data_IF_428724663446
#
_entry.id   IF_428724663446
#
_cell.length_a   1.000
_cell.length_b   1.000
_cell.length_c   1.000
_cell.angle_alpha   90.00
_cell.angle_beta   90.00
_cell.angle_gamma   90.00
#
_symmetry.space_group_name_H-M   'P 1'
#
loop_
_entity.id
_entity.type
_entity.pdbx_description
1 polymer ?
#
# COMPACT_ATOMS: atom_id res chain seq x y z
N UNK A 1 1.52 33.03 -12.04
CA UNK A 1 2.84 32.49 -12.43
C UNK A 1 3.07 31.56 -11.96
N UNK A 2 4.09 30.30 -12.83
CA UNK A 2 3.98 28.92 -12.59
C UNK A 2 5.36 29.16 -13.04
N UNK A 3 6.40 28.36 -11.98
CA UNK A 3 7.74 28.12 -12.22
C UNK A 3 8.02 26.80 -12.98
N UNK A 4 8.59 26.59 -14.48
CA UNK A 4 9.76 25.17 -14.34
C UNK A 4 10.33 24.56 -13.65
N UNK A 5 10.02 23.43 -13.68
CA UNK A 5 10.98 22.60 -12.41
C UNK A 5 11.58 21.55 -13.02
N UNK A 6 11.11 21.32 -14.46
CA UNK A 6 12.01 20.41 -14.96
C UNK A 6 11.19 19.22 -15.05
N UNK A 7 12.02 17.69 -15.09
CA UNK A 7 11.29 16.45 -15.39
C UNK A 7 11.19 15.70 -13.92
N UNK A 8 10.31 15.85 -13.42
CA UNK A 8 10.17 14.90 -11.76
C UNK A 8 9.13 13.89 -11.49
N UNK A 9 9.72 12.87 -10.36
CA UNK A 9 8.87 12.06 -10.24
C UNK A 9 7.74 12.58 -8.66
N UNK A 10 7.55 14.01 -8.26
CA UNK A 10 7.19 14.55 -7.43
C UNK A 10 5.26 14.51 -7.61
N UNK A 11 5.23 13.18 -7.62
CA UNK A 11 3.87 12.99 -7.46
C UNK A 11 3.45 12.63 -5.89
N UNK A 12 2.04 13.48 -5.27
CA UNK A 12 1.64 13.65 -4.33
C UNK A 12 0.09 14.03 -4.19
N UNK A 13 -0.75 13.41 -3.07
CA UNK A 13 0.12 12.48 -2.14
C UNK A 13 -0.25 11.12 -2.52
N UNK A 14 0.74 10.49 -1.82
CA UNK A 14 0.99 8.99 -2.17
C UNK A 14 0.82 7.88 -0.82
N UNK A 15 -0.07 6.91 -1.42
CA UNK A 15 0.48 5.96 -0.09
C UNK A 15 1.33 5.36 0.14
N UNK A 16 1.26 5.11 1.98
CA UNK A 16 2.61 4.43 2.56
C UNK A 16 1.90 2.81 2.66
N UNK A 17 2.77 1.77 2.30
CA UNK A 17 1.90 0.78 2.14
C UNK A 17 3.07 -0.36 2.68
N UNK A 18 2.70 -1.26 3.78
CA UNK A 18 3.41 -2.52 3.83
C UNK A 18 3.22 -3.67 3.07
N UNK A 19 4.46 -4.46 2.35
CA UNK A 19 4.57 -5.60 0.99
C UNK A 19 4.75 -6.45 2.15
N UNK A 20 4.24 -7.55 2.52
CA UNK A 20 4.57 -8.64 3.13
C UNK A 20 5.16 -9.82 1.71
N UNK A 21 5.77 -10.26 1.78
CA UNK A 21 7.08 -11.50 0.72
C UNK A 21 7.65 -12.62 1.46
N UNK A 22 7.71 -13.70 0.93
CA UNK A 22 8.15 -14.72 1.54
C UNK A 22 6.95 -15.01 2.50
N UNK A 23 7.33 -16.48 2.74
CA UNK A 23 6.68 -17.15 3.72
C UNK A 23 7.37 -17.81 5.13
N UNK A 24 6.34 -17.97 6.36
CA UNK A 24 6.65 -18.73 7.48
C UNK A 24 8.29 -17.41 8.01
N UNK A 25 8.85 -17.95 8.68
CA UNK A 25 10.12 -17.49 9.04
C UNK A 25 11.38 -16.48 8.09
N UNK A 26 10.83 -16.84 6.72
CA UNK A 26 11.39 -16.18 5.67
C UNK A 26 10.23 -14.76 5.05
N UNK A 27 9.10 -15.11 5.56
CA UNK A 27 8.46 -13.09 5.48
C UNK A 27 9.62 -12.29 5.94
N UNK A 28 9.01 -11.19 4.85
CA UNK A 28 9.81 -9.92 5.37
C UNK A 28 9.02 -8.52 4.65
N UNK A 29 9.05 -7.93 5.32
CA UNK A 29 8.05 -6.76 4.70
C UNK A 29 9.26 -5.84 4.40
N UNK A 30 8.28 -5.01 3.54
CA UNK A 30 8.97 -3.79 2.75
C UNK A 30 8.00 -2.11 2.51
N UNK A 31 8.24 -1.33 3.17
CA UNK A 31 7.23 -0.07 2.77
C UNK A 31 7.55 0.20 1.34
N UNK A 32 6.70 0.66 0.75
CA UNK A 32 6.60 0.97 -0.40
C UNK A 32 5.40 2.11 -0.74
N UNK A 33 5.84 3.11 -1.44
CA UNK A 33 5.05 4.72 -2.06
C UNK A 33 4.69 4.73 -3.21
N UNK A 34 5.22 4.05 -3.96
CA UNK A 34 5.03 3.84 -5.25
C UNK A 34 4.08 2.77 -5.90
N UNK A 35 2.71 2.89 -5.14
CA UNK A 35 1.78 2.11 -4.65
C UNK A 35 0.58 2.47 -5.72
N UNK A 36 -0.53 1.80 -6.17
CA UNK A 36 -1.48 2.41 -6.65
C UNK A 36 -2.48 1.11 -7.46
N UNK A 37 -3.89 2.01 -7.84
CA UNK A 37 -4.65 0.99 -8.40
C UNK A 37 -4.56 1.00 -9.85
N UNK A 38 -4.44 -0.26 -10.32
CA UNK A 38 -3.97 -0.75 -11.86
C UNK A 38 -5.14 -0.86 -12.54
N UNK A 39 -6.45 -1.55 -11.94
CA UNK A 39 -7.42 -1.70 -12.81
C UNK A 39 -8.66 -2.54 -11.33
N UNK A 40 -9.90 -2.14 -11.93
CA UNK A 40 -11.17 -2.36 -11.13
C UNK A 40 -11.52 -3.54 -11.76
N UNK A 41 -11.10 -4.11 -13.19
CA UNK A 41 -11.62 -5.77 -13.74
C UNK A 41 -10.65 -5.85 -14.48
N UNK A 42 -10.25 -7.06 -13.74
CA UNK A 42 -10.11 -8.25 -12.42
C UNK A 42 -9.46 -7.03 -10.69
N UNK A 43 -9.77 -6.60 -10.13
CA UNK A 43 -8.93 -5.80 -9.08
C UNK A 43 -7.32 -5.82 -9.36
N UNK A 44 -6.79 -5.30 -9.39
CA UNK A 44 -5.34 -5.44 -9.60
C UNK A 44 -4.26 -4.08 -9.07
N UNK A 45 -3.87 -4.38 -8.45
CA UNK A 45 -2.59 -3.52 -7.66
C UNK A 45 -1.27 -3.37 -8.45
N UNK A 46 -1.02 -2.11 -8.43
CA UNK A 46 0.62 -1.82 -8.94
C UNK A 46 1.67 -1.28 -8.11
N UNK A 47 2.80 -2.82 -8.13
CA UNK A 47 3.72 -1.66 -7.17
C UNK A 47 5.02 -1.96 -7.84
N UNK A 48 5.92 -1.06 -7.16
CA UNK A 48 7.07 -0.90 -7.72
C UNK A 48 8.13 -0.71 -7.26
N UNK A 49 8.89 -1.62 -7.09
CA UNK A 49 10.35 -2.39 -6.27
C UNK A 49 11.32 -2.12 -6.89
N UNK A 50 12.67 -1.51 -6.29
CA UNK A 50 13.82 -1.51 -7.33
C UNK A 50 14.67 -2.83 -6.89
N UNK A 51 15.33 -3.21 -8.05
CA UNK A 51 15.93 -4.84 -8.29
C UNK A 51 17.09 -4.51 -7.21
N UNK A 52 17.11 -4.16 -6.47
CA UNK A 52 17.96 -3.83 -5.74
C UNK A 52 17.35 -4.86 -4.07
N UNK A 53 16.82 -4.42 -4.32
CA UNK A 53 15.30 -4.77 -2.88
C UNK A 53 15.23 -6.26 -2.56
N UNK A 54 15.55 -6.86 -1.41
CA UNK A 54 15.50 -8.54 -0.88
C UNK A 54 14.05 -9.12 -1.18
N UNK A 55 12.76 -8.29 -1.21
CA UNK A 55 11.82 -8.44 -1.06
C UNK A 55 11.00 -8.80 -2.62
N UNK A 56 11.95 -8.42 -3.90
CA UNK A 56 11.91 -8.72 -4.63
C UNK A 56 11.92 -9.69 -5.17
N UNK A 57 12.73 -10.79 -4.34
CA UNK A 57 13.78 -11.75 -4.76
C UNK A 57 12.36 -13.05 -4.08
N UNK A 58 11.66 -12.30 -2.87
CA UNK A 58 10.83 -13.61 -2.37
C UNK A 58 9.66 -13.05 -2.75
N UNK A 59 9.29 -12.42 -3.77
CA UNK A 59 7.77 -12.15 -4.22
C UNK A 59 7.91 -13.14 -5.25
N UNK A 60 8.83 -12.92 -6.27
CA UNK A 60 9.07 -13.85 -7.44
C UNK A 60 9.66 -15.55 -7.05
N UNK A 61 9.86 -15.77 -5.56
CA UNK A 61 9.94 -16.96 -5.64
C UNK A 61 8.71 -17.83 -4.82
N UNK A 62 7.71 -17.27 -4.66
CA UNK A 62 5.96 -17.12 -4.42
C UNK A 62 5.24 -16.55 -5.09
N UNK A 63 5.26 -15.64 -6.21
CA UNK A 63 4.74 -15.19 -6.98
C UNK A 63 3.26 -14.64 -6.52
N UNK A 64 3.55 -14.04 -4.98
CA UNK A 64 2.24 -13.32 -4.16
C UNK A 64 3.13 -12.60 -3.34
N UNK A 65 2.06 -11.57 -2.61
CA UNK A 65 2.60 -10.63 -2.13
C UNK A 65 0.92 -10.27 -1.57
N UNK A 66 1.31 -9.92 -0.15
CA UNK A 66 0.13 -9.06 0.86
C UNK A 66 0.51 -7.33 0.99
N UNK A 67 -0.69 -6.76 0.52
CA UNK A 67 -0.58 -5.29 0.32
C UNK A 67 -1.51 -4.70 1.82
N UNK A 68 -0.68 -4.32 2.77
CA UNK A 68 -1.42 -3.69 4.28
C UNK A 68 -1.38 -1.98 4.19
N UNK A 69 -2.29 -1.52 4.28
CA UNK A 69 -2.07 -0.56 4.62
C UNK A 69 -2.34 0.31 6.23
N UNK A 70 -1.13 0.66 6.48
CA UNK A 70 -1.01 1.14 8.07
C UNK A 70 -2.15 2.36 8.41
N UNK A 71 -2.33 2.63 9.35
CA UNK A 71 -3.11 3.64 10.25
C UNK A 71 -1.78 4.42 10.11
N UNK A 72 -2.09 5.79 10.52
CA UNK A 72 -1.45 6.86 10.60
C UNK A 72 -0.63 6.54 12.01
N UNK A 73 -1.07 5.68 13.03
CA UNK A 73 -0.37 5.68 14.35
C UNK A 73 0.69 4.57 14.03
N UNK A 74 1.07 3.72 13.24
CA UNK A 74 2.29 3.27 12.34
C UNK A 74 3.41 3.83 11.48
N UNK A 75 3.62 5.14 11.63
CA UNK A 75 4.13 5.82 11.07
C UNK A 75 5.82 5.61 11.33
N UNK A 76 6.34 5.04 12.47
CA UNK A 76 7.15 5.02 12.75
C UNK A 76 8.13 3.73 12.31
N UNK A 77 7.14 2.48 12.60
CA UNK A 77 7.09 0.85 11.68
C UNK A 77 6.96 0.77 10.35
N UNK A 78 6.65 2.06 9.60
CA UNK A 78 6.23 2.12 8.09
C UNK A 78 7.78 3.06 7.84
N UNK A 79 8.30 3.43 8.13
CA UNK A 79 9.64 4.04 8.14
C UNK A 79 10.50 3.12 8.42
N UNK A 80 10.84 2.38 9.47
CA UNK A 80 12.12 1.25 10.05
C UNK A 80 12.05 0.61 8.77
N UNK A 81 10.42 -0.13 8.26
CA UNK A 81 10.71 -1.00 6.97
C UNK A 81 10.96 -0.61 5.68
N UNK A 82 10.83 0.61 5.85
CA UNK A 82 11.59 1.47 3.98
C UNK A 82 12.79 1.55 4.33
N UNK A 83 13.52 1.78 5.45
CA UNK A 83 15.21 2.13 5.59
C UNK A 83 15.99 0.85 6.00
N UNK A 84 15.19 0.36 6.71
CA UNK A 84 15.87 -1.64 6.76
C UNK A 84 15.98 -2.40 6.00
N UNK A 85 17.10 -3.39 5.59
CA UNK A 85 17.23 -4.36 4.99
C UNK A 85 16.73 -5.83 5.89
N UNK A 86 15.52 -6.71 5.09
CA UNK A 86 15.34 -7.88 5.27
C UNK A 86 16.52 -9.01 5.33
N UNK A 87 17.65 -8.60 4.90
CA UNK A 87 18.97 -9.53 4.69
C UNK A 87 19.12 -9.85 6.02
N UNK A 88 19.43 -8.54 6.73
CA UNK A 88 20.10 -8.43 7.75
C UNK A 88 19.03 -8.74 9.09
N UNK A 89 18.05 -8.00 9.34
CA UNK A 89 16.70 -7.86 10.18
C UNK A 89 16.01 -8.52 10.18
N UNK A 90 15.10 -8.79 11.40
CA UNK A 90 13.95 -9.26 11.04
C UNK A 90 12.90 -8.08 11.74
N UNK A 91 12.41 -7.69 10.41
CA UNK A 91 11.45 -6.50 10.95
C UNK A 91 10.54 -7.03 11.37
N UNK A 92 9.91 -7.73 11.40
CA UNK A 92 8.60 -8.30 12.16
C UNK A 92 9.09 -8.65 14.05
N UNK A 93 9.74 -9.01 14.20
CA UNK A 93 10.38 -8.55 15.52
C UNK A 93 10.87 -7.45 16.01
N UNK A 94 11.22 -6.49 14.95
CA UNK A 94 12.13 -5.55 15.63
C UNK A 94 11.25 -4.58 15.50
N UNK A 95 9.77 -4.64 14.69
CA UNK A 95 8.29 -3.48 14.74
C UNK A 95 7.91 -3.90 16.14
N UNK A 96 7.85 -5.38 16.15
CA UNK A 96 6.71 -5.65 17.01
C UNK A 96 5.49 -5.94 16.28
N UNK A 97 5.31 -5.90 14.58
CA UNK A 97 4.09 -5.72 13.63
C UNK A 97 4.05 -7.53 14.19
N UNK A 98 2.70 -8.12 13.96
CA UNK A 98 2.16 -9.47 14.23
C UNK A 98 1.73 -10.35 12.35
N UNK A 99 2.57 -11.35 12.46
CA UNK A 99 1.89 -11.58 11.27
C UNK A 99 0.96 -12.68 11.32
N UNK A 100 -0.20 -12.12 10.30
CA UNK A 100 -1.55 -13.14 10.48
C UNK A 100 -1.23 -14.16 9.23
N UNK A 101 -1.44 -15.51 9.27
CA UNK A 101 -1.64 -16.33 8.04
C UNK A 101 -3.14 -15.88 7.05
N UNK A 102 -2.39 -15.50 5.86
CA UNK A 102 -3.51 -15.11 4.37
C UNK A 102 -4.42 -16.00 4.11
N UNK A 103 -5.39 -16.13 3.99
CA UNK A 103 -6.60 -17.14 3.50
C UNK A 103 -6.45 -17.47 1.97
N UNK A 104 -5.64 -17.04 0.80
CA UNK A 104 -5.32 -17.33 -0.06
C UNK A 104 -3.98 -17.17 -0.72
N UNK A 105 -2.98 -16.82 -0.05
CA UNK A 105 -1.94 -16.62 -0.40
C UNK A 105 -0.75 -17.52 0.40
N UNK A 106 0.54 -17.54 0.48
CA UNK A 106 1.74 -17.80 1.21
C UNK A 106 1.69 -16.98 2.63
N UNK A 107 2.72 -15.86 1.76
CA UNK A 107 2.57 -14.47 2.39
C UNK A 107 1.74 -14.00 3.19
N UNK A 108 2.26 -13.76 4.66
CA UNK A 108 1.20 -12.93 5.92
C UNK A 108 0.87 -11.52 5.79
N UNK A 109 -0.47 -11.47 5.97
CA UNK A 109 -0.93 -10.17 6.37
C UNK A 109 -0.05 -9.66 7.64
N UNK A 110 -0.92 -8.53 8.01
CA UNK A 110 -0.04 -7.59 9.34
C UNK A 110 -1.56 -7.39 9.78
N UNK A 111 -1.51 -7.85 11.38
CA UNK A 111 -2.66 -7.41 12.20
C UNK A 111 -3.07 -6.15 12.69
N UNK A 112 -1.86 -5.55 12.62
CA UNK A 112 -1.75 -3.70 12.78
C UNK A 112 -2.50 -3.00 12.09
N UNK A 113 -2.52 -3.65 10.55
CA UNK A 113 -2.68 -2.90 9.61
C UNK A 113 -4.36 -3.32 9.32
N UNK A 114 -5.00 -2.24 9.48
CA UNK A 114 -6.57 -1.85 9.57
C UNK A 114 -7.24 -2.62 8.25
N UNK A 115 -6.72 -2.72 7.28
CA UNK A 115 -6.91 -2.98 5.71
C UNK A 115 -5.76 -3.93 5.32
N UNK A 116 -6.14 -4.83 4.51
CA UNK A 116 -5.19 -5.90 4.21
C UNK A 116 -5.69 -6.54 2.60
N UNK A 117 -4.57 -6.50 1.66
CA UNK A 117 -5.14 -6.94 0.40
C UNK A 117 -3.98 -8.22 0.23
N UNK A 118 -4.81 -9.48 -0.27
CA UNK A 118 -3.66 -10.13 -0.82
C UNK A 118 -3.91 -10.79 -2.26
N UNK A 119 -2.63 -10.78 -2.99
CA UNK A 119 -2.45 -10.16 -4.27
C UNK A 119 -1.67 -11.61 -4.85
N UNK A 120 -2.28 -12.25 -6.08
CA UNK A 120 -1.14 -12.71 -6.88
C UNK A 120 -0.49 -12.19 -7.98
N UNK A 121 0.61 -12.30 -8.17
CA UNK A 121 1.47 -11.72 -9.45
C UNK A 121 0.54 -11.62 -10.89
N UNK A 122 0.74 -10.57 -11.27
CA UNK A 122 0.11 -11.58 -13.01
C UNK A 122 1.06 -11.21 -14.27
N UNK A 123 1.66 -10.02 -13.95
CA UNK A 123 2.83 -9.31 -14.87
C UNK A 123 3.73 -8.42 -14.35
N UNK A 124 5.38 -8.53 -14.39
CA UNK A 124 6.40 -7.80 -14.32
C UNK A 124 6.31 -7.02 -15.21
N UNK A 125 6.74 -5.38 -15.39
CA UNK A 125 7.42 -4.62 -16.36
C UNK A 125 8.62 -4.21 -15.72
N UNK A 126 9.77 -3.69 -16.48
CA UNK A 126 11.00 -3.39 -16.06
C UNK A 126 11.43 -2.08 -16.50
N UNK A 127 11.04 -1.08 -15.63
CA UNK A 127 11.45 0.46 -15.69
C UNK A 127 12.50 0.72 -15.50
N UNK A 128 13.88 1.08 -16.04
CA UNK A 128 15.19 1.44 -15.42
C UNK A 128 15.66 0.26 -14.22
N UNK A 129 15.88 0.83 -13.22
CA UNK A 129 16.23 0.50 -12.33
C UNK A 129 14.71 0.15 -11.11
N UNK A 130 13.54 -0.03 -11.76
CA UNK A 130 12.79 -0.43 -10.78
C UNK A 130 11.86 -1.80 -11.54
N UNK A 131 11.12 -2.48 -10.76
CA UNK A 131 9.96 -3.64 -11.57
C UNK A 131 9.11 -3.33 -10.95
N UNK A 132 8.39 -2.85 -12.29
CA UNK A 132 6.60 -2.63 -11.62
C UNK A 132 6.03 -3.75 -11.85
N UNK A 133 5.17 -4.19 -11.00
CA UNK A 133 4.64 -5.96 -10.75
C UNK A 133 3.08 -5.47 -10.65
N UNK A 134 2.57 -5.70 -11.21
CA UNK A 134 0.93 -6.01 -11.24
C UNK A 134 0.38 -7.25 -10.39
N UNK A 135 -0.49 -7.09 -9.45
CA UNK A 135 -0.65 -8.10 -8.50
C UNK A 135 -2.64 -7.90 -8.47
N UNK A 136 -2.60 -9.39 -9.03
CA UNK A 136 -4.49 -9.52 -8.71
C UNK A 136 -4.71 -9.16 -7.47
N UNK A 137 -5.61 -8.56 -7.17
CA UNK A 137 -6.21 -8.75 -5.25
C UNK A 137 -7.48 -9.79 -5.48
N UNK A 138 -7.03 -11.10 -4.77
CA UNK A 138 -7.77 -12.03 -4.35
C UNK A 138 -8.57 -12.31 -3.51
N UNK A 139 -8.44 -11.65 -2.50
CA UNK A 139 -8.91 -11.45 -1.26
C UNK A 139 -8.62 -10.23 -0.51
N UNK A 140 -9.62 -9.50 -0.05
CA UNK A 140 -9.29 -8.39 1.24
C UNK A 140 -9.88 -8.68 2.55
N UNK A 141 -9.50 -7.86 3.45
CA UNK A 141 -9.72 -8.04 4.93
C UNK A 141 -9.31 -6.40 5.16
N UNK A 142 -10.36 -6.48 6.34
CA UNK A 142 -10.71 -5.36 6.65
C UNK A 142 -10.84 -5.21 8.18
N UNK A 143 -10.54 -4.89 9.16
CA UNK A 143 -10.64 -4.78 10.71
C UNK A 143 -12.45 -4.94 10.99
N UNK A 144 -13.37 -5.72 12.00
CA UNK A 144 -14.44 -5.69 12.43
C UNK A 144 -15.04 -4.38 12.77
N UNK A 145 -14.09 -3.51 13.49
CA UNK A 145 -14.43 -2.14 14.28
C UNK A 145 -14.49 -1.11 13.26
N UNK A 146 -13.57 -1.60 12.12
CA UNK A 146 -13.82 -0.29 11.02
C UNK A 146 -15.10 -0.30 9.93
N UNK A 147 -15.86 -1.75 10.26
CA UNK A 147 -16.94 -2.25 9.04
C UNK A 147 -17.81 -1.49 9.33
N UNK A 148 -18.66 -0.36 8.04
CA UNK A 148 -19.79 0.42 8.07
C UNK A 148 -20.42 0.03 6.81
N UNK A 149 -21.57 -0.74 7.11
CA UNK A 149 -22.14 -0.98 6.05
C UNK A 149 -23.02 0.37 5.41
N UNK A 150 -23.44 1.05 6.20
CA UNK A 150 -23.96 3.35 5.73
C UNK A 150 -22.84 3.52 4.59
N UNK A 151 -21.58 2.76 4.68
CA UNK A 151 -20.72 3.41 3.86
C UNK A 151 -20.85 2.61 2.27
N UNK A 152 -20.29 3.53 1.43
CA UNK A 152 -20.47 2.76 0.29
C UNK A 152 -18.98 1.62 -0.27
N UNK A 153 -18.09 1.71 0.68
CA UNK A 153 -16.82 0.98 0.79
C UNK A 153 -17.01 -0.24 1.51
N UNK A 154 -18.38 -0.03 2.11
CA UNK A 154 -18.46 -1.42 3.42
C UNK A 154 -17.54 -0.52 5.13
N UNK A 155 -16.64 0.03 5.07
CA UNK A 155 -16.44 0.62 6.08
C UNK A 155 -15.91 2.63 5.97
N UNK A 156 -15.16 2.50 6.97
CA UNK A 156 -14.95 4.02 7.54
C UNK A 156 -14.05 4.32 7.64
N UNK A 157 -13.06 4.88 6.22
CA UNK A 157 -12.56 5.68 6.24
C UNK A 157 -11.68 6.51 7.65
N UNK A 158 -12.30 7.25 7.82
CA UNK A 158 -12.05 8.02 9.00
C UNK A 158 -11.60 7.27 10.53
N UNK A 159 -11.78 6.14 10.19
CA UNK A 159 -11.86 4.93 11.47
C UNK A 159 -10.34 4.14 11.22
N UNK A 160 -10.31 4.38 9.86
CA UNK A 160 -9.29 3.45 9.22
C UNK A 160 -7.73 4.58 9.49
N UNK A 161 -7.87 5.74 9.54
CA UNK A 161 -6.49 6.52 9.41
C UNK A 161 -5.71 6.90 8.64
N UNK A 162 -5.67 6.33 7.59
CA UNK A 162 -4.72 5.98 6.39
C UNK A 162 -3.56 6.87 6.87
N UNK A 163 -2.18 6.56 6.56
CA UNK A 163 -1.36 7.32 6.42
C UNK A 163 -0.86 7.41 4.67
N UNK A 164 -0.17 8.89 4.07
CA UNK A 164 -0.41 8.97 3.34
C UNK A 164 1.34 9.58 3.25
N UNK A 165 1.70 9.61 2.01
CA UNK A 165 3.39 10.44 1.65
C UNK A 165 4.09 11.20 1.35
N UNK A 166 4.42 11.80 1.38
CA UNK A 166 4.63 13.10 -0.16
C UNK A 166 6.57 12.92 -0.08
N UNK A 167 6.67 12.21 -1.66
CA UNK A 167 7.84 11.25 -1.65
C UNK A 167 9.24 12.64 -1.92
N UNK A 168 8.73 13.75 -2.18
CA UNK A 168 9.84 14.97 -2.62
C UNK A 168 10.17 15.27 -1.38
N UNK A 169 9.47 15.31 -0.62
CA UNK A 169 9.14 16.09 0.96
C UNK A 169 10.08 15.06 2.09
N UNK A 170 9.58 13.66 1.75
CA UNK A 170 9.70 12.94 2.50
C UNK A 170 9.47 12.81 3.92
N UNK A 171 7.78 13.08 3.85
CA UNK A 171 6.71 13.54 5.02
C UNK A 171 5.53 12.86 4.89
N UNK A 172 5.43 12.22 6.48
CA UNK A 172 4.11 11.31 6.87
C UNK A 172 3.22 12.02 6.67
N UNK A 173 1.98 11.81 6.65
CA UNK A 173 0.65 12.72 7.17
C UNK A 173 -0.34 12.19 6.86
N UNK A 174 -1.68 12.61 7.96
CA UNK A 174 -2.47 12.07 8.18
C UNK A 174 -3.84 12.51 7.03
N UNK A 175 -4.43 11.58 6.39
CA UNK A 175 -5.33 12.15 5.77
C UNK A 175 -6.39 13.70 6.79
N UNK A 176 -6.92 14.71 5.57
CA UNK A 176 -7.65 15.67 6.24
C UNK A 176 -9.14 15.30 6.05
N UNK A 177 -10.08 16.29 6.46
CA UNK A 177 -11.08 16.40 6.42
C UNK A 177 -11.98 15.81 5.50
N UNK A 178 -13.13 14.91 5.01
CA UNK A 178 -14.15 14.84 3.50
C UNK A 178 -14.71 15.79 3.12
N UNK A 179 -14.07 16.34 1.96
CA UNK A 179 -15.03 17.31 1.24
C UNK A 179 -16.23 17.30 0.43
N UNK A 180 -16.62 15.81 0.17
CA UNK A 180 -17.62 15.18 -0.52
C UNK A 180 -17.73 13.95 -1.54
N UNK A 181 -18.66 13.93 -2.13
CA UNK A 181 -18.70 12.42 -2.72
C UNK A 181 -18.13 12.66 -4.23
N UNK A 182 -17.33 11.89 -4.47
CA UNK A 182 -16.77 11.95 -5.89
C UNK A 182 -18.00 10.91 -6.78
N UNK A 183 -18.03 11.94 -8.12
CA UNK A 183 -19.43 11.32 -9.13
C UNK A 183 -20.53 12.35 -8.89
N UNK A 184 -20.59 13.23 -7.74
CA UNK A 184 -21.66 13.98 -7.27
C UNK A 184 -21.55 15.50 -6.97
N UNK A 185 -20.06 15.72 -6.43
CA UNK A 185 -19.51 17.40 -5.68
C UNK A 185 -19.37 17.94 -7.19
N UNK A 186 -19.21 17.70 -8.27
CA UNK A 186 -19.25 17.78 -9.23
C UNK A 186 -20.88 18.79 -10.23
N UNK A 187 -21.46 17.46 -9.84
CA UNK A 187 -23.11 18.06 -10.51
C UNK A 187 -23.29 19.55 -10.20
N UNK A 188 -23.09 20.17 -8.88
CA UNK A 188 -23.26 21.54 -8.79
C UNK A 188 -22.85 22.59 -9.87
N UNK A 189 -21.63 22.35 -10.34
CA UNK A 189 -20.89 22.94 -11.58
C UNK A 189 -21.98 22.82 -12.97
N UNK A 190 -22.21 21.62 -13.15
CA UNK A 190 -23.08 21.25 -14.35
C UNK A 190 -24.44 21.85 -14.61
N UNK A 191 -25.04 21.77 -13.53
CA UNK A 191 -26.66 22.55 -12.74
C UNK A 191 -26.57 24.13 -13.24
N UNK A 192 -24.67 24.55 -13.70
CA UNK A 192 -24.95 26.19 -13.59
C UNK A 192 -24.60 26.44 -14.88
N UNK A 193 -24.28 25.77 -15.57
CA UNK A 193 -23.92 26.18 -17.00
C UNK A 193 -25.29 25.17 -18.16
#
# INVERSE_FOLDING_TARGET
MKKQLGPSDAFFPVPAALIVSGENENANIITLAWVGIASSTPPTIGISIRKSRYSLNLIRETNEFSVNFPSASLFKEVDYCGITTGKKRDKFKDTGLTPIESKKIKPPIIKECPYNAECRVSQEIIIGEYVHILGEVIESHVDEDKVDDSKRAGFDMAKINPLVYFAEAREYWTVGEMLGYGFNAGKAIKDKA
#
